data_IF_116792147954
#
_entry.id   IF_116792147954
#
_cell.length_a   1.000
_cell.length_b   1.000
_cell.length_c   1.000
_cell.angle_alpha   90.00
_cell.angle_beta   90.00
_cell.angle_gamma   90.00
#
_symmetry.space_group_name_H-M   'P 1'
#
loop_
_entity.id
_entity.type
_entity.pdbx_description
1 polymer ?
#
# COMPACT_ATOMS: atom_id res chain seq x y z
N UNK A 1 -11.71 14.18 -9.27
CA UNK A 1 -10.66 14.62 -8.87
C UNK A 1 -11.80 15.82 -8.35
N UNK A 2 -11.36 16.01 -6.82
CA UNK A 2 -11.63 16.98 -6.19
C UNK A 2 -10.91 17.84 -5.94
N UNK A 3 -11.16 19.41 -6.85
CA UNK A 3 -9.96 20.57 -6.97
C UNK A 3 -9.88 20.94 -5.60
N UNK A 4 -8.96 21.43 -4.86
CA UNK A 4 -8.38 21.58 -3.56
C UNK A 4 -7.77 23.27 -4.34
N UNK A 5 -7.86 24.30 -3.08
CA UNK A 5 -6.58 25.72 -3.68
C UNK A 5 -5.42 25.18 -3.02
N UNK A 6 -4.92 24.09 -2.52
CA UNK A 6 -4.11 23.65 -2.08
C UNK A 6 -2.93 23.02 -3.44
N UNK A 7 -3.83 22.34 -4.23
CA UNK A 7 -3.61 22.10 -5.60
C UNK A 7 -3.81 22.18 -6.58
N UNK A 8 -3.75 23.45 -8.09
CA UNK A 8 -4.37 23.65 -8.58
C UNK A 8 -4.12 22.74 -10.08
N UNK A 9 -3.00 22.16 -10.03
CA UNK A 9 -2.21 21.32 -11.08
C UNK A 9 -3.69 20.89 -12.21
N UNK A 10 -4.95 20.27 -11.70
CA UNK A 10 -6.09 19.81 -12.22
C UNK A 10 -6.60 20.53 -13.14
N UNK A 11 -6.57 22.09 -12.80
CA UNK A 11 -7.03 22.89 -13.66
C UNK A 11 -6.10 23.56 -14.94
N UNK A 12 -5.31 22.84 -15.18
CA UNK A 12 -4.42 22.97 -16.12
C UNK A 12 -4.45 22.25 -17.56
N UNK A 13 -5.20 21.37 -17.26
CA UNK A 13 -5.54 20.18 -17.75
C UNK A 13 -6.43 20.36 -19.33
N UNK A 14 -5.15 20.33 -20.43
CA UNK A 14 -6.40 20.83 -21.52
C UNK A 14 -7.20 19.17 -21.27
N UNK A 15 -8.10 19.16 -22.87
CA UNK A 15 -8.93 17.88 -23.14
C UNK A 15 -8.52 17.21 -24.30
N UNK A 16 -8.04 16.22 -23.64
CA UNK A 16 -6.73 15.36 -24.72
C UNK A 16 -7.28 14.04 -23.94
N UNK A 17 -6.94 12.60 -25.09
CA UNK A 17 -7.02 11.37 -24.69
C UNK A 17 -5.28 10.92 -24.05
N UNK A 18 -4.34 11.83 -24.64
CA UNK A 18 -3.32 11.16 -23.61
C UNK A 18 -2.37 12.38 -22.81
N UNK A 19 -1.77 12.35 -21.98
CA UNK A 19 -0.51 13.04 -21.34
C UNK A 19 0.12 13.93 -22.42
N UNK A 20 0.12 15.16 -22.24
CA UNK A 20 0.40 16.18 -22.52
C UNK A 20 1.76 17.26 -22.03
N UNK A 21 2.33 17.89 -22.57
CA UNK A 21 3.65 18.54 -22.27
C UNK A 21 3.04 19.65 -21.51
N UNK A 22 2.19 20.26 -21.72
CA UNK A 22 1.48 21.86 -20.98
C UNK A 22 1.37 21.21 -19.43
N UNK A 23 1.07 19.84 -19.09
CA UNK A 23 0.68 19.68 -17.98
C UNK A 23 2.17 19.35 -17.03
N UNK A 24 3.06 19.07 -17.54
CA UNK A 24 4.53 19.07 -16.96
C UNK A 24 5.12 20.13 -17.20
N UNK A 25 4.55 21.39 -17.60
CA UNK A 25 4.94 22.82 -17.33
C UNK A 25 5.85 23.20 -16.54
N UNK A 26 5.01 23.01 -15.36
CA UNK A 26 4.69 23.04 -13.76
C UNK A 26 5.52 22.28 -13.35
N UNK A 27 5.98 20.86 -13.67
CA UNK A 27 7.21 20.74 -13.14
C UNK A 27 7.37 18.69 -13.71
N UNK A 28 7.86 18.06 -13.60
CA UNK A 28 8.37 16.52 -13.63
C UNK A 28 7.14 15.87 -12.65
N UNK A 29 6.88 14.59 -13.48
CA UNK A 29 5.85 13.85 -13.06
C UNK A 29 6.37 12.18 -13.16
N UNK A 30 6.34 11.49 -11.94
CA UNK A 30 6.53 10.44 -11.71
C UNK A 30 5.50 9.39 -12.03
N UNK A 31 5.70 8.49 -13.04
CA UNK A 31 4.39 7.89 -13.63
C UNK A 31 5.44 5.84 -13.16
N UNK A 32 4.05 5.04 -12.51
CA UNK A 32 4.42 3.65 -12.36
C UNK A 32 3.55 3.12 -13.19
N UNK A 33 3.74 2.17 -14.17
CA UNK A 33 3.27 1.90 -15.35
C UNK A 33 2.17 0.29 -15.15
N UNK A 34 1.05 0.62 -15.23
CA UNK A 34 0.34 -0.33 -14.78
C UNK A 34 -0.08 -1.03 -16.23
N UNK A 35 0.23 -1.20 -17.34
CA UNK A 35 0.04 -1.58 -18.33
C UNK A 35 0.38 -1.02 -19.92
N UNK A 36 0.88 -2.01 -20.71
CA UNK A 36 1.22 -1.85 -21.82
C UNK A 36 0.56 -2.05 -23.10
N UNK A 37 0.32 -1.16 -24.19
CA UNK A 37 -1.01 -1.30 -25.00
C UNK A 37 -0.09 -1.08 -26.56
N UNK A 38 -0.30 -1.67 -27.13
CA UNK A 38 0.14 -1.38 -28.87
C UNK A 38 -1.13 -0.29 -29.35
N UNK A 39 -1.15 0.62 -29.80
CA UNK A 39 -2.17 1.22 -30.06
C UNK A 39 -2.48 1.44 -31.55
N UNK A 40 -3.22 2.63 -32.51
CA UNK A 40 -3.50 2.15 -33.64
C UNK A 40 -3.05 3.25 -34.64
N UNK A 41 -1.88 4.54 -33.56
CA UNK A 41 -1.14 5.24 -34.43
C UNK A 41 0.04 4.97 -34.66
N UNK A 42 0.86 4.77 -36.00
CA UNK A 42 1.76 4.24 -36.47
C UNK A 42 2.78 5.04 -35.76
N UNK A 43 2.87 6.56 -35.77
CA UNK A 43 3.47 7.39 -35.13
C UNK A 43 4.00 7.04 -33.69
N UNK A 44 2.76 6.53 -32.93
CA UNK A 44 2.80 6.96 -31.90
C UNK A 44 2.44 5.16 -31.52
N UNK A 45 2.89 4.28 -31.72
CA UNK A 45 2.05 2.82 -31.74
C UNK A 45 2.15 2.24 -30.39
N UNK A 46 2.96 3.02 -29.24
CA UNK A 46 2.61 2.26 -27.86
C UNK A 46 2.44 3.33 -27.21
N UNK A 47 0.90 2.71 -26.24
CA UNK A 47 0.40 3.58 -24.88
C UNK A 47 0.67 3.14 -23.71
N UNK A 48 1.45 3.90 -22.49
CA UNK A 48 1.90 3.59 -21.69
C UNK A 48 0.73 3.68 -20.50
N UNK A 49 0.16 2.70 -19.81
CA UNK A 49 -0.93 3.30 -18.90
C UNK A 49 -0.65 3.18 -17.83
N UNK A 50 -0.45 4.30 -16.82
CA UNK A 50 -0.07 4.64 -15.16
C UNK A 50 -0.89 4.26 -14.29
N UNK A 51 -0.66 4.70 -12.77
CA UNK A 51 -1.42 4.72 -12.17
C UNK A 51 -1.80 5.93 -11.86
N UNK A 52 -3.39 6.33 -11.90
CA UNK A 52 -4.02 7.78 -11.49
C UNK A 52 -4.08 8.38 -13.05
N UNK A 53 -4.04 8.19 -14.44
CA UNK A 53 -4.25 8.41 -15.23
C UNK A 53 -4.64 9.19 -16.34
N UNK A 54 -6.38 8.79 -15.35
CA UNK A 54 -7.24 9.64 -15.86
C UNK A 54 -7.76 9.41 -17.24
N UNK A 55 -6.89 7.78 -18.14
CA UNK A 55 -7.79 7.96 -19.31
C UNK A 55 -6.86 8.72 -20.48
N UNK A 56 -5.54 9.35 -19.92
CA UNK A 56 -4.82 9.85 -20.68
C UNK A 56 -2.89 8.95 -20.26
N UNK A 57 -3.11 7.73 -21.21
CA UNK A 57 -2.20 7.26 -21.35
C UNK A 57 -0.40 8.32 -21.66
N UNK A 58 0.63 7.40 -21.19
CA UNK A 58 1.60 8.36 -21.81
C UNK A 58 2.10 7.58 -23.45
N UNK A 59 2.21 8.51 -23.90
CA UNK A 59 2.49 8.01 -25.75
C UNK A 59 4.19 8.20 -25.60
N UNK A 60 5.21 7.54 -26.23
CA UNK A 60 6.22 7.54 -26.21
C UNK A 60 6.68 7.75 -27.36
N UNK A 61 7.18 9.08 -27.73
CA UNK A 61 7.86 9.54 -28.77
C UNK A 61 9.24 8.41 -29.20
N UNK A 62 9.40 8.67 -30.51
CA UNK A 62 10.66 7.43 -30.98
C UNK A 62 11.99 7.23 -30.60
N UNK A 63 12.28 8.57 -30.00
CA UNK A 63 13.96 8.37 -28.96
C UNK A 63 13.70 7.95 -27.53
N UNK A 64 12.15 8.29 -26.90
CA UNK A 64 11.90 7.73 -25.81
C UNK A 64 11.06 6.16 -26.11
N UNK A 65 10.95 5.64 -27.24
CA UNK A 65 10.79 4.28 -27.20
C UNK A 65 12.01 3.78 -27.38
N UNK A 66 12.91 4.40 -27.84
CA UNK A 66 14.73 3.69 -27.70
C UNK A 66 15.36 3.77 -26.57
N UNK A 67 14.87 4.86 -25.63
CA UNK A 67 15.37 4.58 -23.99
C UNK A 67 14.35 3.32 -23.39
N UNK A 68 13.07 3.65 -23.47
CA UNK A 68 12.58 2.36 -22.87
C UNK A 68 12.87 1.08 -23.00
N UNK A 69 13.25 0.56 -24.71
CA UNK A 69 13.83 -0.57 -25.14
C UNK A 69 15.73 -0.94 -24.57
N UNK A 70 16.14 0.31 -24.51
CA UNK A 70 17.26 0.08 -24.01
C UNK A 70 17.58 -0.31 -22.24
N UNK A 71 16.53 0.57 -21.82
CA UNK A 71 16.56 0.36 -20.43
C UNK A 71 16.08 -0.59 -19.77
N UNK A 72 14.87 -1.46 -20.19
CA UNK A 72 13.93 -2.61 -20.12
C UNK A 72 13.87 -3.68 -20.94
N UNK A 73 14.27 -3.77 -21.75
CA UNK A 73 13.88 -4.65 -23.07
C UNK A 73 13.16 -4.16 -23.83
N UNK A 74 13.00 -5.45 -24.77
CA UNK A 74 11.74 -5.33 -25.88
C UNK A 74 10.41 -5.77 -25.46
N UNK A 75 10.47 -6.53 -24.69
CA UNK A 75 8.77 -7.27 -23.85
C UNK A 75 8.03 -5.90 -22.62
N UNK A 76 7.33 -5.36 -23.52
CA UNK A 76 6.42 -4.08 -23.01
C UNK A 76 5.51 -4.86 -21.73
N UNK A 77 5.57 -6.41 -21.58
CA UNK A 77 4.69 -6.71 -19.96
C UNK A 77 6.09 -6.75 -19.23
N UNK A 78 6.89 -6.72 -19.52
CA UNK A 78 7.95 -6.34 -18.48
C UNK A 78 8.54 -4.99 -17.71
N UNK A 79 7.58 -4.04 -18.16
CA UNK A 79 7.50 -2.66 -17.90
C UNK A 79 6.90 -2.94 -16.49
N UNK A 80 5.79 -3.23 -16.22
CA UNK A 80 4.59 -3.45 -15.28
C UNK A 80 5.15 -3.23 -13.68
N UNK A 81 4.53 -2.40 -13.51
CA UNK A 81 5.14 -2.19 -11.95
C UNK A 81 6.83 -1.10 -12.11
N UNK A 82 7.32 -1.32 -13.14
CA UNK A 82 8.64 -0.32 -12.61
C UNK A 82 8.11 1.16 -13.24
N UNK A 83 9.33 2.14 -12.38
CA UNK A 83 8.76 3.65 -12.93
C UNK A 83 9.61 4.34 -13.55
N UNK A 84 9.23 5.62 -13.92
CA UNK A 84 9.89 6.71 -14.62
C UNK A 84 9.52 8.13 -14.31
N UNK A 85 10.18 9.13 -14.38
CA UNK A 85 10.03 10.37 -14.41
C UNK A 85 9.92 10.83 -15.92
N UNK A 86 8.55 11.55 -15.85
CA UNK A 86 8.75 12.56 -17.11
C UNK A 86 8.25 14.18 -16.68
N UNK A 87 8.99 14.88 -17.85
CA UNK A 87 9.06 16.32 -17.62
C UNK A 87 8.64 17.06 -19.20
N UNK A 88 8.92 17.88 -19.09
CA UNK A 88 8.42 19.14 -20.13
C UNK A 88 10.06 19.49 -20.74
N UNK A 89 10.18 18.75 -21.71
CA UNK A 89 11.12 19.69 -22.81
C UNK A 89 10.86 20.68 -23.66
N UNK A 90 11.65 21.59 -23.21
CA UNK A 90 11.05 23.13 -24.59
C UNK A 90 11.70 22.98 -25.60
N UNK A 91 12.70 22.35 -26.13
CA UNK A 91 13.39 22.13 -27.35
C UNK A 91 12.62 21.55 -28.15
N UNK A 92 11.83 20.36 -27.78
CA UNK A 92 11.09 19.48 -29.14
C UNK A 92 10.52 20.17 -29.74
N UNK A 93 10.66 19.74 -31.55
CA UNK A 93 10.62 20.86 -32.12
C UNK A 93 9.08 19.94 -33.16
N UNK A 94 8.37 20.70 -33.51
CA UNK A 94 7.25 20.30 -34.98
C UNK A 94 6.88 21.32 -35.60
N UNK A 95 7.18 20.79 -36.77
CA UNK A 95 6.76 21.55 -37.94
C UNK A 95 7.58 22.88 -37.97
N UNK A 96 8.63 23.12 -37.30
CA UNK A 96 10.19 24.25 -37.58
C UNK A 96 10.15 24.93 -36.33
N UNK A 97 8.60 24.88 -35.65
CA UNK A 97 9.11 25.36 -34.16
C UNK A 97 8.53 24.74 -33.11
N UNK A 98 9.46 25.43 -31.77
CA UNK A 98 9.57 24.84 -30.25
C UNK A 98 8.69 24.65 -29.73
N UNK A 99 7.65 23.45 -30.04
CA UNK A 99 6.56 23.09 -29.46
C UNK A 99 6.71 22.37 -27.62
N UNK A 100 7.77 22.22 -27.50
CA UNK A 100 7.99 21.27 -26.65
C UNK A 100 7.14 19.92 -26.34
N UNK A 101 7.69 19.17 -25.75
CA UNK A 101 7.13 17.57 -25.61
C UNK A 101 7.66 16.57 -24.41
N UNK A 102 6.96 15.58 -24.36
CA UNK A 102 7.26 14.85 -22.89
C UNK A 102 8.41 13.93 -23.42
N UNK A 103 9.32 14.37 -22.50
CA UNK A 103 10.85 13.40 -21.95
C UNK A 103 10.73 12.46 -20.90
N UNK A 104 11.73 11.30 -20.90
CA UNK A 104 11.92 10.29 -19.47
C UNK A 104 13.46 11.22 -19.18
N UNK A 105 13.67 11.34 -17.99
CA UNK A 105 14.74 11.78 -17.28
C UNK A 105 15.37 10.72 -16.43
N UNK A 106 14.18 10.14 -15.47
CA UNK A 106 15.06 9.31 -14.29
C UNK A 106 14.05 7.88 -14.91
N UNK A 107 14.34 6.86 -14.48
CA UNK A 107 13.98 5.28 -14.70
C UNK A 107 14.77 4.15 -13.29
N UNK A 108 13.47 3.44 -12.72
CA UNK A 108 13.90 2.52 -12.08
C UNK A 108 14.15 1.02 -12.81
N UNK A 109 15.10 0.25 -12.30
CA UNK A 109 15.44 -0.73 -12.72
C UNK A 109 16.33 -0.87 -13.73
N UNK A 110 17.21 0.27 -13.90
CA UNK A 110 18.19 0.64 -15.25
C UNK A 110 19.34 -0.68 -14.44
N UNK A 111 20.34 -0.61 -15.43
CA UNK A 111 21.81 -1.06 -15.32
C UNK A 111 22.65 0.24 -14.47
N UNK A 112 23.00 0.36 -13.61
CA UNK A 112 23.91 0.81 -12.53
C UNK A 112 23.14 2.74 -12.41
N UNK A 113 23.49 3.09 -12.01
CA UNK A 113 23.80 4.44 -11.66
C UNK A 113 22.80 5.33 -12.45
N UNK A 114 23.71 5.02 -14.06
CA UNK A 114 22.60 6.18 -15.12
C UNK A 114 22.85 4.78 -16.69
N UNK A 115 21.73 5.02 -17.71
CA UNK A 115 21.88 5.08 -19.05
C UNK A 115 22.39 6.32 -19.52
N UNK A 116 23.14 6.10 -20.73
CA UNK A 116 23.35 7.01 -22.03
C UNK A 116 23.47 6.55 -22.83
N UNK A 117 22.33 7.59 -23.79
CA UNK A 117 21.99 6.93 -25.45
C UNK A 117 22.29 7.73 -26.29
N UNK A 118 23.13 8.30 -27.32
CA UNK A 118 23.40 8.68 -28.62
C UNK A 118 22.15 8.65 -29.42
N UNK A 119 21.36 9.78 -29.14
CA UNK A 119 20.10 9.66 -30.16
C UNK A 119 19.97 10.72 -30.99
N UNK A 120 19.19 10.26 -32.48
CA UNK A 120 19.12 11.29 -33.02
C UNK A 120 18.06 12.09 -33.09
N UNK A 121 18.10 13.91 -32.98
CA UNK A 121 17.43 14.76 -32.50
C UNK A 121 16.98 14.90 -34.08
N UNK A 122 17.76 15.71 -34.78
CA UNK A 122 17.29 16.07 -36.25
C UNK A 122 18.48 14.76 -37.38
N UNK A 123 17.26 15.04 -38.26
CA UNK A 123 18.32 14.62 -39.80
C UNK A 123 19.89 14.99 -39.68
N UNK A 124 21.08 14.24 -39.12
CA UNK A 124 22.64 14.33 -38.69
C UNK A 124 22.89 14.81 -37.64
N UNK A 125 21.73 14.69 -36.73
CA UNK A 125 22.21 15.70 -35.08
C UNK A 125 22.16 14.42 -34.45
N UNK A 126 23.24 13.61 -33.70
CA UNK A 126 23.09 13.06 -32.58
C UNK A 126 23.12 13.82 -31.50
N UNK A 127 22.57 13.99 -30.17
CA UNK A 127 22.04 13.97 -28.69
C UNK A 127 22.81 12.81 -27.63
N UNK A 128 23.52 13.16 -26.95
CA UNK A 128 23.82 12.34 -25.67
C UNK A 128 22.29 12.36 -25.25
N UNK A 129 21.36 11.58 -24.69
CA UNK A 129 20.30 11.52 -23.79
C UNK A 129 21.10 11.05 -22.04
N UNK A 130 20.88 11.36 -21.34
CA UNK A 130 21.06 10.62 -20.04
C UNK A 130 20.34 10.43 -19.34
N UNK A 131 19.75 9.09 -18.91
CA UNK A 131 18.87 8.53 -17.77
C UNK A 131 19.27 8.37 -16.74
N UNK A 132 18.65 8.79 -15.19
CA UNK A 132 19.69 8.66 -14.21
C UNK A 132 18.26 7.61 -13.28
N UNK A 133 19.65 6.96 -12.37
CA UNK A 133 18.58 6.20 -11.81
C UNK A 133 17.34 6.69 -10.92
N UNK A 134 16.30 5.91 -10.82
CA UNK A 134 15.34 6.80 -9.61
C UNK A 134 15.19 5.34 -9.05
N UNK A 135 15.24 5.62 -7.39
CA UNK A 135 14.77 4.59 -6.74
C UNK A 135 13.37 4.26 -6.86
N UNK A 136 13.07 2.53 -6.92
CA UNK A 136 11.59 2.09 -7.14
C UNK A 136 11.07 2.94 -6.48
N UNK A 137 9.70 3.58 -7.31
CA UNK A 137 8.56 4.02 -6.01
C UNK A 137 8.35 2.78 -5.45
N UNK A 138 8.32 2.62 -3.71
CA UNK A 138 7.74 1.51 -3.09
C UNK A 138 6.23 1.43 -3.02
N UNK A 139 5.71 0.86 -4.04
CA UNK A 139 4.00 0.43 -3.84
C UNK A 139 4.04 -0.50 -3.04
N UNK A 140 5.25 -0.66 -2.04
CA UNK A 140 5.09 -1.71 -0.55
C UNK A 140 4.96 -0.54 0.19
N UNK A 141 4.13 -0.72 1.35
CA UNK A 141 3.91 -0.29 2.44
C UNK A 141 5.09 0.43 3.19
N UNK A 142 4.79 1.56 2.91
CA UNK A 142 6.28 2.43 3.61
C UNK A 142 6.29 2.25 5.17
N UNK A 143 7.27 2.35 5.65
CA UNK A 143 7.18 2.02 7.59
C UNK A 143 6.55 3.03 8.20
N UNK A 144 6.32 4.15 7.50
CA UNK A 144 5.28 5.13 7.78
C UNK A 144 3.86 5.37 7.74
N UNK A 145 3.70 4.26 6.58
CA UNK A 145 2.07 3.67 6.25
C UNK A 145 1.51 2.50 6.92
N UNK A 146 3.09 1.52 7.11
CA UNK A 146 2.84 0.14 8.16
C UNK A 146 3.02 0.87 9.42
N UNK A 147 2.83 1.29 10.20
CA UNK A 147 3.06 2.06 11.56
C UNK A 147 1.78 2.90 11.75
N UNK A 148 0.98 3.07 10.41
CA UNK A 148 -0.66 3.90 10.72
C UNK A 148 -1.15 3.13 11.05
N UNK A 149 -1.46 1.75 9.79
CA UNK A 149 -1.93 0.41 10.29
C UNK A 149 -1.85 0.09 11.44
N UNK A 150 -0.99 -0.08 12.01
CA UNK A 150 -0.67 -0.46 13.12
C UNK A 150 -1.87 0.08 14.03
N UNK A 151 -0.88 1.77 14.21
CA UNK A 151 -2.03 2.35 15.19
C UNK A 151 -3.41 2.59 14.67
N UNK A 152 -4.12 2.25 13.66
CA UNK A 152 -5.05 2.74 13.73
C UNK A 152 -5.87 1.19 13.62
N UNK A 153 -5.30 0.14 13.71
CA UNK A 153 -6.18 -1.76 13.84
C UNK A 153 -6.56 -1.33 14.97
N UNK A 154 -8.29 -2.14 14.49
CA UNK A 154 -9.40 -2.35 15.23
C UNK A 154 -9.82 -3.29 16.01
N UNK A 155 -9.46 -4.40 14.93
CA UNK A 155 -9.62 -5.81 15.00
C UNK A 155 -8.79 -6.35 14.94
N UNK A 156 -8.99 -7.79 14.71
CA UNK A 156 -8.19 -9.05 14.77
C UNK A 156 -7.61 -8.87 13.06
N UNK A 157 -8.60 -8.64 11.89
CA UNK A 157 -8.04 -8.48 11.04
C UNK A 157 -7.57 -7.04 10.38
N UNK A 158 -7.66 -6.00 11.17
CA UNK A 158 -6.68 -4.88 10.60
C UNK A 158 -5.18 -5.64 11.01
N UNK A 159 -4.96 -5.98 12.36
CA UNK A 159 -3.26 -6.47 12.93
C UNK A 159 -3.28 -7.80 11.91
N UNK A 160 -4.22 -8.98 11.18
CA UNK A 160 -3.08 -9.11 10.75
C UNK A 160 -2.98 -9.39 9.04
N UNK A 161 -3.72 -7.86 8.72
CA UNK A 161 -3.61 -6.72 7.37
C UNK A 161 -1.88 -6.11 7.52
N UNK A 162 -2.01 -5.23 9.06
CA UNK A 162 -0.62 -4.52 9.51
C UNK A 162 0.54 -5.42 9.53
N UNK A 163 0.61 -6.88 9.80
CA UNK A 163 1.42 -7.62 10.20
C UNK A 163 1.62 -8.07 8.39
N UNK A 164 0.97 -8.35 7.69
CA UNK A 164 1.54 -8.98 6.18
C UNK A 164 1.97 -7.53 5.73
N UNK A 165 1.63 -6.47 5.90
CA UNK A 165 2.47 -5.56 5.40
C UNK A 165 3.89 -4.87 5.70
N UNK A 166 4.09 -5.11 6.59
CA UNK A 166 5.31 -5.35 7.34
C UNK A 166 6.12 -6.30 7.09
N UNK A 167 5.48 -7.45 6.45
CA UNK A 167 6.34 -8.48 6.34
C UNK A 167 7.16 -8.44 4.75
N UNK A 168 6.29 -7.56 4.10
CA UNK A 168 6.79 -6.90 2.59
C UNK A 168 8.40 -5.76 2.98
N UNK A 169 7.97 -5.75 4.14
CA UNK A 169 9.49 -4.38 4.19
C UNK A 169 10.43 -4.79 4.00
N UNK A 170 11.34 -4.30 2.88
CA UNK A 170 12.89 -5.44 2.55
C UNK A 170 13.98 -4.45 3.44
N UNK A 171 13.48 -3.52 4.51
CA UNK A 171 15.01 -2.95 5.07
C UNK A 171 14.50 -3.49 6.51
N UNK A 172 16.16 -4.21 7.09
CA UNK A 172 15.43 -4.95 8.36
C UNK A 172 15.42 -3.54 9.44
N UNK A 173 15.91 -2.33 9.32
CA UNK A 173 15.57 -1.21 10.30
C UNK A 173 13.94 -1.46 9.96
N UNK A 174 13.64 -0.97 9.60
CA UNK A 174 12.58 -0.56 9.16
C UNK A 174 11.55 -2.03 9.70
N UNK A 175 11.90 -3.46 9.65
CA UNK A 175 11.17 -4.53 10.02
C UNK A 175 11.39 -4.36 11.73
N UNK A 176 12.58 -4.34 11.81
CA UNK A 176 12.42 -3.70 13.50
C UNK A 176 11.46 -3.26 14.34
N UNK A 177 11.16 -1.66 13.41
CA UNK A 177 10.34 -0.73 14.19
C UNK A 177 9.11 -1.57 14.31
N UNK A 178 8.37 -1.88 12.85
CA UNK A 178 7.39 -2.61 12.58
C UNK A 178 6.67 -3.11 13.52
N UNK A 179 7.73 -4.44 13.83
CA UNK A 179 7.60 -5.27 14.85
C UNK A 179 7.47 -4.67 16.54
N UNK A 180 8.17 -3.35 16.62
CA UNK A 180 8.16 -3.27 17.94
C UNK A 180 7.22 -2.41 18.03
N UNK A 181 6.46 -1.76 17.08
CA UNK A 181 5.20 -1.00 17.23
C UNK A 181 3.68 -1.81 16.90
N UNK A 182 4.01 -3.00 16.48
CA UNK A 182 2.73 -4.32 17.04
C UNK A 182 2.65 -4.57 18.05
N UNK A 183 4.00 -5.13 18.50
CA UNK A 183 3.52 -5.51 19.57
C UNK A 183 3.56 -5.09 20.72
N UNK A 184 3.75 -3.41 20.61
CA UNK A 184 3.41 -2.21 21.80
C UNK A 184 1.60 -2.19 21.39
N UNK A 185 1.19 -2.33 20.24
CA UNK A 185 -0.30 -2.11 20.02
C UNK A 185 -1.44 -3.45 20.74
N UNK A 186 -0.47 -4.05 20.17
CA UNK A 186 -1.20 -5.11 21.09
C UNK A 186 -1.05 -5.48 22.27
N UNK A 187 -0.02 -5.14 23.01
CA UNK A 187 0.06 -5.16 24.65
C UNK A 187 -0.83 -3.87 25.47
N UNK A 188 -0.92 -2.98 24.66
CA UNK A 188 -1.88 -1.76 25.02
C UNK A 188 -3.14 -2.17 24.67
N UNK A 189 -3.31 -2.70 23.77
CA UNK A 189 -4.95 -3.95 23.54
C UNK A 189 -5.64 -4.59 24.53
N UNK A 190 -4.00 -5.49 25.08
CA UNK A 190 -4.38 -6.23 25.98
C UNK A 190 -4.76 -5.85 27.45
N UNK A 191 -3.75 -4.76 27.58
CA UNK A 191 -4.10 -3.87 29.09
C UNK A 191 -5.29 -3.48 29.34
N UNK A 192 -6.11 -3.08 27.98
CA UNK A 192 -7.64 -2.43 27.92
C UNK A 192 -8.45 -3.27 27.96
N UNK A 193 -8.26 -5.06 27.74
CA UNK A 193 -8.95 -5.86 27.82
C UNK A 193 -9.22 -6.27 28.81
N UNK A 194 -10.42 -6.56 29.85
CA UNK A 194 -10.49 -6.78 31.12
C UNK A 194 -9.97 -8.23 31.23
N UNK A 195 -9.21 -8.30 32.26
CA UNK A 195 -8.90 -9.73 32.35
C UNK A 195 -10.13 -10.77 32.75
N UNK A 196 -9.73 -11.50 31.79
CA UNK A 196 -10.87 -12.81 31.71
C UNK A 196 -10.78 -13.44 33.17
N UNK A 197 -12.22 -13.34 33.39
CA UNK A 197 -12.55 -14.12 34.62
C UNK A 197 -11.63 -15.63 34.78
N UNK A 198 -11.20 -15.48 36.12
CA UNK A 198 -10.70 -17.04 36.49
C UNK A 198 -11.57 -17.71 37.14
N UNK A 199 -11.28 -19.32 37.39
CA UNK A 199 -12.09 -20.21 37.80
C UNK A 199 -12.29 -19.93 39.49
N UNK A 200 -11.43 -18.86 40.20
CA UNK A 200 -11.86 -18.40 41.56
C UNK A 200 -12.61 -17.30 41.58
N UNK A 201 -13.16 -16.48 40.73
CA UNK A 201 -13.72 -15.26 39.89
C UNK A 201 -15.21 -15.99 40.40
N UNK A 202 -15.02 -17.17 39.13
CA UNK A 202 -16.36 -17.88 39.56
C UNK A 202 -16.83 -18.51 40.77
N UNK A 203 -15.93 -19.21 41.29
CA UNK A 203 -16.26 -19.85 42.38
C UNK A 203 -16.94 -18.66 43.51
N UNK A 204 -16.28 -17.71 43.61
CA UNK A 204 -16.92 -16.43 44.71
C UNK A 204 -18.33 -16.10 44.12
N UNK A 205 -18.58 -15.63 43.31
CA UNK A 205 -19.90 -15.91 42.46
C UNK A 205 -20.56 -16.90 42.70
N UNK A 206 -20.13 -18.28 42.48
CA UNK A 206 -21.86 -19.46 43.51
C UNK A 206 -21.50 -19.44 44.84
N UNK A 207 -20.55 -19.33 45.54
CA UNK A 207 -20.47 -19.39 47.16
C UNK A 207 -21.13 -17.95 47.41
N UNK A 208 -21.35 -16.74 46.68
CA UNK A 208 -22.07 -15.52 47.05
C UNK A 208 -23.46 -15.16 46.92
N UNK A 209 -23.94 -16.18 46.10
CA UNK A 209 -25.18 -16.04 45.11
C UNK A 209 -26.15 -16.34 46.62
N UNK A 210 -27.25 -15.27 46.11
CA UNK A 210 -28.73 -15.35 46.73
C UNK A 210 -29.12 -16.04 46.41
N UNK A 211 -28.88 -17.10 45.38
CA UNK A 211 -30.06 -18.13 45.29
C UNK A 211 -29.65 -19.07 43.77
N UNK A 212 -30.43 -20.05 44.01
CA UNK A 212 -29.66 -20.96 43.04
C UNK A 212 -29.40 -20.59 41.49
N UNK A 213 -30.78 -20.00 40.88
CA UNK A 213 -30.67 -19.12 39.59
C UNK A 213 -29.61 -18.42 39.38
N UNK A 214 -29.22 -17.48 40.16
CA UNK A 214 -27.76 -16.70 40.14
C UNK A 214 -26.71 -17.39 40.29
N UNK A 215 -26.57 -18.41 40.63
CA UNK A 215 -25.69 -19.54 40.99
C UNK A 215 -25.24 -20.43 39.84
N UNK A 216 -26.65 -20.84 39.66
CA UNK A 216 -26.76 -21.24 38.26
C UNK A 216 -25.90 -20.46 36.80
N UNK A 217 -26.45 -19.24 36.92
CA UNK A 217 -26.53 -18.30 35.48
C UNK A 217 -24.74 -17.95 35.58
N UNK A 218 -24.07 -17.91 36.67
CA UNK A 218 -22.98 -17.75 37.33
C UNK A 218 -21.71 -19.35 36.53
N UNK A 219 -22.24 -20.00 36.57
CA UNK A 219 -22.01 -21.41 36.08
C UNK A 219 -22.11 -21.33 34.04
N UNK A 220 -23.51 -21.13 33.89
CA UNK A 220 -23.06 -20.93 32.74
C UNK A 220 -22.81 -20.25 31.81
N UNK A 221 -22.25 -19.02 32.46
CA UNK A 221 -21.60 -17.54 32.18
C UNK A 221 -19.96 -18.24 32.43
N UNK A 222 -19.56 -19.13 33.21
CA UNK A 222 -18.09 -19.72 33.53
C UNK A 222 -17.69 -20.40 31.87
N UNK A 223 -19.13 -21.50 31.64
CA UNK A 223 -18.64 -22.98 30.77
C UNK A 223 -18.58 -22.05 29.14
N UNK A 224 -18.42 -20.41 29.21
CA UNK A 224 -17.79 -20.17 28.20
C UNK A 224 -16.94 -19.22 28.21
N UNK A 225 -15.96 -19.52 28.94
CA UNK A 225 -14.70 -18.64 29.61
C UNK A 225 -13.58 -19.50 29.81
N UNK A 226 -13.83 -20.94 30.34
CA UNK A 226 -12.99 -21.78 31.31
C UNK A 226 -12.82 -22.96 30.88
N UNK A 227 -11.84 -23.71 30.69
CA UNK A 227 -11.04 -24.69 30.74
C UNK A 227 -12.67 -26.23 30.59
N UNK A 228 -12.38 -27.23 30.47
CA UNK A 228 -13.26 -28.76 31.04
C UNK A 228 -12.48 -28.90 32.44
N UNK A 229 -11.63 -29.02 32.80
CA UNK A 229 -10.78 -29.44 34.19
C UNK A 229 -11.52 -28.56 35.41
N UNK A 230 -10.95 -27.10 34.65
CA UNK A 230 -11.71 -26.01 35.53
C UNK A 230 -13.59 -25.89 35.48
N UNK A 231 -13.95 -26.17 34.76
CA UNK A 231 -15.29 -26.55 35.06
C UNK A 231 -16.39 -27.54 35.13
N UNK A 232 -15.16 -28.56 35.60
CA UNK A 232 -15.60 -30.14 36.61
C UNK A 232 -15.39 -29.58 37.93
N UNK A 233 -14.13 -28.97 38.40
CA UNK A 233 -14.32 -28.12 39.62
C UNK A 233 -15.51 -27.33 40.06
N UNK A 234 -15.50 -26.50 39.67
CA UNK A 234 -16.95 -25.63 38.89
C UNK A 234 -18.02 -26.21 39.33
N UNK A 235 -18.76 -27.20 38.40
CA UNK A 235 -19.65 -27.86 38.62
C UNK A 235 -20.11 -28.71 39.78
N UNK A 236 -18.82 -29.67 40.45
CA UNK A 236 -18.66 -29.73 41.75
C UNK A 236 -19.15 -29.32 42.85
N UNK A 237 -18.51 -28.16 43.43
CA UNK A 237 -18.65 -26.81 44.54
C UNK A 237 -20.36 -26.43 44.24
N UNK A 238 -20.49 -26.31 42.78
CA UNK A 238 -22.43 -26.04 42.25
C UNK A 238 -23.08 -26.87 43.30
N UNK A 239 -22.85 -28.27 43.04
CA UNK A 239 -23.34 -29.55 43.25
C UNK A 239 -23.36 -29.73 45.22
N UNK A 240 -22.38 -29.16 45.82
CA UNK A 240 -21.79 -28.96 46.98
C UNK A 240 -22.82 -27.95 47.81
N UNK A 241 -22.98 -26.64 47.14
CA UNK A 241 -23.37 -26.00 47.79
C UNK A 241 -25.07 -25.93 47.74
N UNK A 242 -25.63 -26.18 46.21
CA UNK A 242 -26.39 -25.99 45.85
C UNK A 242 -27.59 -27.28 45.74
N UNK A 243 -26.98 -28.16 45.94
CA UNK A 243 -27.92 -29.54 45.51
C UNK A 243 -28.31 -30.19 46.25
N UNK A 244 -28.30 -29.74 47.60
CA UNK A 244 -28.59 -30.24 49.06
C UNK A 244 -29.48 -29.17 49.63
N UNK A 245 -30.01 -27.91 48.94
CA UNK A 245 -30.91 -27.27 49.59
C UNK A 245 -32.48 -27.57 49.11
N UNK A 246 -33.12 -27.93 50.43
CA UNK A 246 -34.61 -28.32 50.07
C UNK A 246 -35.33 -27.00 50.00
N UNK A 247 -35.72 -26.58 48.75
CA UNK A 247 -36.52 -25.65 47.96
C UNK A 247 -36.94 -25.66 46.16
N UNK A 248 -37.50 -26.80 46.25
CA UNK A 248 -38.24 -26.12 44.30
C UNK A 248 -39.26 -26.49 44.45
#
# INVERSE_FOLDING_TARGET
MNVDITDLRSTTLPKSTQLNADQLIVGPMDLTITDVRIGADEKQPIAIHYENEAGRPFLPCLSMRRVLLAAWGHDGREWIGKSLRVFHDPQVRFGGDDVGGVRISHMTDIPGKRIELKLTATRGKKVLYTIERMEARTSGPTLKHVLQLISTAANKEDMKAARAAAETLTDPDEGAQAVAAYNAKVNAQREKAAPKPKLADFTTRIDEAPDAEVAKAAVDEAAKVLNDADMAILREQFDIAWKELPGA
#
